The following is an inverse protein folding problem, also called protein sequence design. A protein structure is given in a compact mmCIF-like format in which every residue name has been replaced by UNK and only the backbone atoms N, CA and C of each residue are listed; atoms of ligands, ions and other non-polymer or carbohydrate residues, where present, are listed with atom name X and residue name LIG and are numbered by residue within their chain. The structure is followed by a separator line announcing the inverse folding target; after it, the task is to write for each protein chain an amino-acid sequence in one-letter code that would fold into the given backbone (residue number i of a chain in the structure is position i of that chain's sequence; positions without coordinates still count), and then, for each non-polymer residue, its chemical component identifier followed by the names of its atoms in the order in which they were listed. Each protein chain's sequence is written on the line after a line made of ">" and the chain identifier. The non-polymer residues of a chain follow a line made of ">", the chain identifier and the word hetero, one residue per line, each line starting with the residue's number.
data_IF_758421120651
#
_entry.id   IF_758421120651
#
_cell.length_a   1.000
_cell.length_b   1.000
_cell.length_c   1.000
_cell.angle_alpha   90.00
_cell.angle_beta   90.00
_cell.angle_gamma   90.00
#
_symmetry.space_group_name_H-M   'P 1'
#
loop_
_entity.id
_entity.type
_entity.pdbx_description
1 polymer ?
#
# COMPACT_ATOMS: atom_id res chain seq x y z
N UNK A 1 -15.80 -13.68 -9.33
CA UNK A 1 -14.38 -14.40 -9.54
C UNK A 1 -13.91 -12.95 -9.54
N UNK A 2 -13.02 -13.22 -8.09
CA UNK A 2 -12.46 -11.63 -8.03
C UNK A 2 -11.06 -11.95 -8.44
N UNK A 3 -10.73 -11.00 -9.68
CA UNK A 3 -9.46 -11.38 -9.94
C UNK A 3 -8.40 -10.77 -9.53
N UNK A 4 -7.71 -11.10 -8.80
CA UNK A 4 -6.59 -10.57 -8.00
C UNK A 4 -5.56 -10.36 -9.47
N UNK A 5 -5.55 -9.21 -9.23
CA UNK A 5 -4.72 -8.27 -10.60
C UNK A 5 -3.45 -8.23 -9.70
N UNK A 6 -2.17 -9.11 -10.50
CA UNK A 6 -1.03 -8.80 -10.03
C UNK A 6 -1.11 -7.48 -10.14
N UNK A 7 -0.05 -6.22 -9.22
CA UNK A 7 0.30 -5.59 -8.98
C UNK A 7 0.98 -5.63 -10.12
N UNK A 8 0.72 -4.68 -11.25
CA UNK A 8 0.97 -4.42 -12.29
C UNK A 8 2.22 -3.04 -11.62
N UNK A 9 3.28 -3.42 -12.66
CA UNK A 9 4.46 -2.55 -12.87
C UNK A 9 3.87 -1.17 -13.21
N UNK A 10 3.59 -0.21 -12.66
CA UNK A 10 2.78 1.10 -13.55
C UNK A 10 3.43 1.56 -13.88
N UNK A 11 4.30 1.45 -14.98
CA UNK A 11 5.02 2.53 -15.98
C UNK A 11 5.30 3.63 -16.17
N UNK A 12 4.33 3.73 -16.36
CA UNK A 12 3.61 5.46 -16.79
C UNK A 12 2.81 5.69 -15.83
N UNK A 13 2.47 5.54 -14.41
CA UNK A 13 1.67 5.97 -13.84
C UNK A 13 2.19 7.01 -12.77
N UNK A 14 0.98 8.28 -12.70
CA UNK A 14 1.32 9.54 -11.96
C UNK A 14 1.85 9.51 -10.99
N UNK A 15 3.34 10.32 -10.48
CA UNK A 15 3.74 9.87 -9.43
C UNK A 15 3.08 10.74 -8.14
N UNK A 16 3.17 9.83 -6.74
CA UNK A 16 2.40 10.28 -5.79
C UNK A 16 3.36 11.15 -4.84
N UNK A 17 3.10 11.78 -3.85
CA UNK A 17 4.32 12.63 -3.33
C UNK A 17 4.88 11.28 -2.36
N UNK A 18 6.06 11.47 -2.76
CA UNK A 18 6.85 10.04 -2.07
C UNK A 18 6.47 10.32 -0.56
N UNK A 19 6.77 11.62 0.25
CA UNK A 19 6.71 11.67 1.39
C UNK A 19 5.62 11.57 2.06
N UNK A 20 4.43 11.59 1.50
CA UNK A 20 3.20 11.20 1.84
C UNK A 20 2.66 9.60 2.46
N UNK A 21 3.09 8.82 0.82
CA UNK A 21 3.47 7.70 0.82
C UNK A 21 3.84 7.25 2.43
N UNK A 22 5.57 7.55 2.48
CA UNK A 22 6.21 7.08 3.12
C UNK A 22 5.53 6.86 4.78
N UNK A 23 4.86 8.02 4.66
CA UNK A 23 4.19 8.28 6.04
C UNK A 23 3.25 7.16 6.52
N UNK A 24 2.42 7.04 5.35
CA UNK A 24 0.94 6.26 5.25
C UNK A 24 1.60 4.76 5.59
N UNK A 25 2.68 4.33 4.84
CA UNK A 25 3.58 3.15 4.91
C UNK A 25 3.85 2.78 6.20
N UNK A 26 4.66 4.08 7.13
CA UNK A 26 4.92 4.19 8.24
C UNK A 26 3.78 3.86 9.44
N UNK A 27 2.67 4.50 9.48
CA UNK A 27 1.73 4.42 9.87
C UNK A 27 0.85 2.77 10.12
N UNK A 28 0.93 2.04 8.81
CA UNK A 28 0.99 0.67 7.96
C UNK A 28 1.31 -0.20 9.11
N UNK A 29 2.94 0.00 9.31
CA UNK A 29 3.91 -0.75 10.13
C UNK A 29 3.04 -0.74 11.41
N UNK A 30 3.29 0.49 11.79
CA UNK A 30 2.36 0.28 13.70
C UNK A 30 1.58 -0.55 13.56
N UNK A 31 0.22 -0.43 12.67
CA UNK A 31 -0.62 -1.03 13.12
C UNK A 31 -0.51 -2.59 12.67
N UNK A 32 0.08 -3.05 11.59
CA UNK A 32 1.01 -4.47 11.99
C UNK A 32 1.27 -4.86 13.30
N UNK A 33 2.15 -4.49 14.07
CA UNK A 33 2.65 -5.51 15.09
C UNK A 33 1.51 -5.27 15.73
N UNK A 34 0.27 -4.56 15.71
CA UNK A 34 -1.29 -4.74 16.23
C UNK A 34 -2.15 -5.79 15.70
N UNK A 35 -1.88 -5.92 14.50
CA UNK A 35 -2.70 -6.70 13.85
C UNK A 35 -1.73 -7.23 12.46
N UNK A 36 -1.29 -8.49 12.49
CA UNK A 36 -0.60 -9.22 11.95
C UNK A 36 -1.18 -9.53 10.68
N UNK A 37 -2.25 -9.94 10.90
CA UNK A 37 -3.66 -9.98 9.50
C UNK A 37 -3.10 -9.69 8.48
N UNK A 38 -2.90 -8.05 8.26
CA UNK A 38 -2.09 -7.44 7.14
C UNK A 38 -1.10 -7.05 6.65
N UNK A 39 0.25 -7.94 7.33
CA UNK A 39 1.55 -7.89 7.42
C UNK A 39 2.06 -7.99 5.54
N UNK A 40 1.29 -9.17 5.07
CA UNK A 40 1.75 -9.52 3.56
C UNK A 40 1.35 -8.07 2.66
N UNK A 41 -0.03 -7.22 2.72
CA UNK A 41 -0.27 -6.68 2.11
C UNK A 41 -0.16 -5.11 2.51
N UNK A 42 0.94 -4.90 3.16
CA UNK A 42 1.56 -4.24 4.19
C UNK A 42 3.05 -3.88 3.37
N UNK A 43 3.85 -5.87 3.82
CA UNK A 43 5.21 -5.81 3.27
C UNK A 43 5.11 -5.51 1.42
N UNK A 44 4.30 -6.05 1.05
CA UNK A 44 3.83 -5.88 -0.83
C UNK A 44 3.77 -4.48 -1.09
N UNK A 45 3.42 -3.12 -0.05
CA UNK A 45 3.38 -1.90 -0.57
C UNK A 45 4.61 -1.52 -0.07
N UNK A 46 5.07 -1.89 0.75
CA UNK A 46 6.88 -1.16 1.24
C UNK A 46 7.73 -0.79 0.29
N UNK A 47 7.89 -2.18 -0.74
CA UNK A 47 8.34 -2.62 -2.31
C UNK A 47 8.36 -1.43 -2.96
N UNK A 48 7.51 -0.51 -3.33
CA UNK A 48 7.23 0.61 -3.82
C UNK A 48 7.40 2.43 -3.37
N UNK A 49 8.08 2.11 -2.14
CA UNK A 49 8.29 3.18 -1.06
C UNK A 49 9.32 4.25 -1.74
N UNK A 50 10.18 4.19 -2.91
CA UNK A 50 11.37 4.62 -3.32
C UNK A 50 10.48 5.53 -4.52
N UNK A 51 9.67 4.89 -4.98
CA UNK A 51 9.35 5.08 -6.00
C UNK A 51 7.10 4.68 -6.34
N UNK A 52 6.32 5.28 -5.70
CA UNK A 52 4.99 5.16 -5.38
C UNK A 52 4.28 5.72 -6.56
N UNK A 53 2.99 5.23 -6.96
CA UNK A 53 2.38 5.62 -7.82
C UNK A 53 1.00 5.28 -7.48
N UNK A 54 0.09 6.00 -8.21
CA UNK A 54 -1.23 6.16 -7.28
C UNK A 54 -2.29 4.79 -7.60
N UNK A 55 -1.57 3.77 -8.16
CA UNK A 55 -1.92 2.89 -7.99
C UNK A 55 -1.68 2.23 -6.75
N UNK A 56 -0.79 1.95 -6.31
CA UNK A 56 0.34 2.24 -5.51
C UNK A 56 -0.70 2.73 -3.92
N UNK A 57 -0.97 3.88 -4.00
CA UNK A 57 -1.73 4.68 -2.83
C UNK A 57 -2.94 4.08 -3.16
N UNK A 58 -3.55 3.71 -4.11
CA UNK A 58 -5.03 3.06 -4.18
C UNK A 58 -5.13 1.86 -3.10
N UNK A 59 -4.10 0.60 -3.36
CA UNK A 59 -4.00 -0.26 -2.52
C UNK A 59 -3.94 0.27 -1.10
N UNK A 60 -2.75 1.02 -1.20
CA UNK A 60 -2.48 1.62 0.76
C UNK A 60 -3.79 1.97 1.34
N UNK A 61 -4.92 3.21 0.90
CA UNK A 61 -5.89 3.33 1.15
C UNK A 61 -7.05 2.02 0.98
N UNK A 62 -7.27 1.10 0.23
CA UNK A 62 -7.84 -0.37 0.66
C UNK A 62 -7.69 -0.65 1.81
N UNK A 63 -6.32 -1.10 2.58
CA UNK A 63 -6.30 -1.39 3.42
C UNK A 63 -6.16 -0.78 4.44
N UNK A 64 -6.04 0.53 5.04
CA UNK A 64 -6.69 1.27 5.39
C UNK A 64 -8.05 1.05 5.92
N UNK A 65 -8.90 1.15 4.34
CA UNK A 65 -10.58 0.62 4.87
C UNK A 65 -10.60 -0.73 5.50
N UNK A 66 -9.91 -1.70 5.12
CA UNK A 66 -10.00 -3.01 5.83
C UNK A 66 -9.68 -3.22 7.42
N UNK A 67 -8.66 -1.97 7.46
CA UNK A 67 -8.64 -2.16 8.96
C UNK A 67 -9.52 -1.48 9.92
N UNK A 68 -10.27 -0.50 8.87
CA UNK A 68 -11.08 0.23 9.96
C UNK A 68 -12.56 -0.25 9.65
N UNK A 69 -12.62 -1.55 9.44
CA UNK A 69 -13.79 -2.39 9.67
C UNK A 69 -14.10 -3.07 10.91
#
# INVERSE_FOLDING_TARGET
>A
METQKPLLKDEDGKEVHVHMYRLMIGSLMYLTSLRPDIMFAVCACDRYQVNPKISHLHAVKKIFRLISW
#
